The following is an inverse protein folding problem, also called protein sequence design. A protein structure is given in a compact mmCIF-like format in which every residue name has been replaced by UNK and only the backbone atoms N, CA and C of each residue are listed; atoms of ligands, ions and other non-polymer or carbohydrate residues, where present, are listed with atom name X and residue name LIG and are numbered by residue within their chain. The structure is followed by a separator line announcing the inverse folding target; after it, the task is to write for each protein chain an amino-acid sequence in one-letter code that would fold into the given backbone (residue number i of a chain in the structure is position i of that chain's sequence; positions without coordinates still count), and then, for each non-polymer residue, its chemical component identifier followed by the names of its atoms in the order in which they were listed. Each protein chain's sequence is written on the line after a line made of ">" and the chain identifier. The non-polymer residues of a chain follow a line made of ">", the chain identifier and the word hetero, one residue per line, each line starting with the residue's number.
data_IF_775378131023
#
_entry.id   IF_775378131023
#
_cell.length_a   1.000
_cell.length_b   1.000
_cell.length_c   1.000
_cell.angle_alpha   90.00
_cell.angle_beta   90.00
_cell.angle_gamma   90.00
#
_symmetry.space_group_name_H-M   'P 1'
#
loop_
_entity.id
_entity.type
_entity.pdbx_description
1 polymer ?
#
# COMPACT_ATOMS: atom_id res chain seq x y z
N UNK A 1 -16.63 -8.83 -10.12
CA UNK A 1 -15.55 -8.62 -9.41
C UNK A 1 -16.39 -8.45 -8.12
N UNK A 2 -15.24 -8.82 -6.90
CA UNK A 2 -15.57 -8.11 -5.56
C UNK A 2 -14.51 -7.45 -5.14
N UNK A 3 -15.32 -6.35 -4.43
CA UNK A 3 -14.65 -5.02 -3.63
C UNK A 3 -15.02 -5.27 -2.60
N UNK A 4 -13.97 -5.18 -1.22
CA UNK A 4 -14.44 -5.27 -0.22
C UNK A 4 -14.43 -3.71 0.57
N UNK A 5 -15.16 -3.67 1.86
CA UNK A 5 -15.21 -1.80 2.33
C UNK A 5 -15.44 -2.67 3.76
N UNK A 6 -15.52 -1.76 4.83
CA UNK A 6 -15.55 -1.57 6.04
C UNK A 6 -17.28 -1.49 6.44
N UNK A 7 -17.75 -0.94 5.82
CA UNK A 7 -19.32 -0.59 5.90
C UNK A 7 -19.56 -0.71 4.40
N UNK A 8 -21.07 -1.34 4.73
CA UNK A 8 -21.59 -1.40 3.03
C UNK A 8 -22.21 -0.66 3.02
N UNK A 9 -23.02 0.43 3.72
CA UNK A 9 -24.01 1.41 3.11
C UNK A 9 -22.86 2.71 2.81
N UNK A 10 -21.36 2.92 2.81
CA UNK A 10 -20.73 3.57 2.28
C UNK A 10 -20.12 2.84 1.25
N UNK A 11 -20.72 1.92 0.30
CA UNK A 11 -19.79 1.57 -0.57
C UNK A 11 -20.61 1.58 -1.68
N UNK A 12 -19.42 2.79 -2.61
CA UNK A 12 -20.16 2.76 -4.08
C UNK A 12 -20.43 2.14 -4.82
N UNK A 13 -21.70 2.85 -5.72
CA UNK A 13 -22.43 1.85 -6.47
C UNK A 13 -21.85 1.85 -8.15
N UNK A 14 -20.60 0.71 -7.88
CA UNK A 14 -19.89 0.40 -8.95
C UNK A 14 -20.63 -0.64 -9.97
N UNK A 15 -20.71 -0.71 -11.25
CA UNK A 15 -21.03 -1.64 -12.30
C UNK A 15 -20.44 -2.91 -12.07
N UNK A 16 -20.41 -3.77 -12.08
CA UNK A 16 -19.81 -5.29 -12.53
C UNK A 16 -18.99 -5.41 -10.94
N UNK A 17 -19.05 -4.54 -9.98
CA UNK A 17 -18.27 -4.90 -8.56
C UNK A 17 -19.72 -5.13 -7.58
N UNK A 18 -19.69 -6.67 -7.19
CA UNK A 18 -20.27 -7.11 -5.47
C UNK A 18 -19.44 -6.34 -4.34
N UNK A 19 -20.04 -5.66 -3.60
CA UNK A 19 -19.23 -5.27 -2.39
C UNK A 19 -19.21 -6.35 -0.80
N UNK A 20 -18.46 -7.03 -0.04
CA UNK A 20 -18.91 -7.27 0.53
C UNK A 20 -17.61 -6.24 1.87
N UNK A 21 -18.86 -6.92 3.43
CA UNK A 21 -18.19 -6.40 4.61
C UNK A 21 -16.72 -6.83 4.96
N UNK A 22 -15.37 -6.55 5.00
CA UNK A 22 -14.57 -6.69 5.67
C UNK A 22 -13.55 -5.97 5.95
N UNK A 23 -13.10 -6.01 7.17
CA UNK A 23 -12.35 -5.40 7.99
C UNK A 23 -10.70 -6.48 7.65
N UNK A 24 -9.57 -5.95 7.51
CA UNK A 24 -7.92 -6.89 7.02
C UNK A 24 -7.46 -6.72 8.48
N UNK A 25 -7.87 -5.92 9.56
CA UNK A 25 -7.55 -5.76 11.13
C UNK A 25 -7.91 -7.65 11.77
N UNK A 26 -8.72 -7.83 10.86
CA UNK A 26 -9.93 -8.87 11.56
C UNK A 26 -9.80 -10.21 10.78
N UNK A 27 -9.37 -11.67 11.29
CA UNK A 27 -8.76 -12.83 11.08
C UNK A 27 -10.61 -13.19 10.26
N UNK A 28 -11.08 -13.05 11.27
CA UNK A 28 -12.52 -13.88 11.33
C UNK A 28 -13.10 -13.06 10.10
N UNK A 29 -13.18 -11.49 9.99
CA UNK A 29 -13.91 -10.91 8.78
C UNK A 29 -13.02 -11.42 7.64
N UNK A 30 -11.93 -11.76 7.88
CA UNK A 30 -11.08 -11.93 6.04
C UNK A 30 -11.93 -13.01 5.82
N UNK A 31 -11.46 -14.24 6.87
CA UNK A 31 -12.08 -15.34 6.56
C UNK A 31 -13.50 -15.50 5.61
N UNK A 32 -14.48 -15.05 6.91
CA UNK A 32 -15.48 -14.88 6.38
C UNK A 32 -15.91 -14.47 4.93
N UNK A 33 -15.26 -13.40 4.76
CA UNK A 33 -15.51 -13.09 3.19
C UNK A 33 -14.67 -13.03 2.12
N UNK A 34 -13.67 -13.85 2.39
CA UNK A 34 -13.08 -15.21 1.55
C UNK A 34 -13.86 -16.47 0.73
N UNK A 35 -14.18 -16.99 2.28
CA UNK A 35 -15.43 -18.33 2.01
C UNK A 35 -16.87 -17.97 1.23
N UNK A 36 -17.01 -16.56 1.55
CA UNK A 36 -18.38 -16.34 0.85
C UNK A 36 -18.19 -15.98 -0.84
N UNK A 37 -16.57 -15.23 -1.23
CA UNK A 37 -16.70 -15.48 -2.63
C UNK A 37 -16.32 -16.86 -3.03
N UNK A 38 -15.58 -17.81 -2.60
CA UNK A 38 -15.52 -19.38 -3.02
C UNK A 38 -16.72 -19.76 -2.63
N UNK A 39 -18.07 -19.78 -2.43
CA UNK A 39 -18.71 -20.44 -2.39
C UNK A 39 -19.83 -19.93 -3.67
N UNK A 40 -19.39 -18.81 -4.17
CA UNK A 40 -19.99 -17.93 -5.26
C UNK A 40 -19.24 -18.11 -6.39
N UNK A 41 -17.80 -18.54 -6.34
CA UNK A 41 -17.27 -18.64 -7.82
C UNK A 41 -16.32 -19.80 -8.08
N UNK A 42 -16.18 -20.43 -6.62
CA UNK A 42 -15.24 -21.80 -6.68
C UNK A 42 -13.86 -21.22 -6.84
N UNK A 43 -13.37 -20.18 -6.91
CA UNK A 43 -11.93 -19.65 -7.20
C UNK A 43 -11.69 -18.28 -6.96
N UNK A 44 -10.31 -18.19 -6.76
CA UNK A 44 -9.97 -16.54 -6.77
C UNK A 44 -8.32 -16.68 -8.10
N UNK A 45 -8.75 -15.88 -8.83
CA UNK A 45 -7.51 -15.43 -9.73
C UNK A 45 -6.74 -14.69 -9.35
N UNK A 46 -7.20 -13.36 -8.99
CA UNK A 46 -6.38 -12.02 -8.55
C UNK A 46 -6.81 -11.67 -7.05
N UNK A 47 -5.71 -11.55 -6.17
CA UNK A 47 -6.14 -10.94 -5.06
C UNK A 47 -5.40 -9.43 -5.38
N UNK A 48 -5.82 -8.43 -4.70
CA UNK A 48 -5.19 -7.04 -4.78
C UNK A 48 -5.27 -6.34 -3.13
N UNK A 49 -4.19 -6.16 -2.85
CA UNK A 49 -4.03 -5.59 -1.64
C UNK A 49 -3.66 -4.44 -1.58
N UNK A 50 -5.15 -3.73 -1.72
CA UNK A 50 -4.87 -2.28 -1.71
C UNK A 50 -4.88 -1.49 -0.39
N UNK A 51 -5.65 -2.05 0.60
CA UNK A 51 -6.01 -1.74 1.80
C UNK A 51 -4.95 -0.88 2.30
N UNK A 52 -4.68 0.30 2.87
CA UNK A 52 -3.84 1.03 3.89
C UNK A 52 -4.26 2.51 3.91
N UNK A 53 -3.15 2.87 5.31
CA UNK A 53 -3.29 3.71 5.96
C UNK A 53 -1.73 4.33 5.72
N UNK A 54 -1.56 5.83 5.57
CA UNK A 54 -0.32 6.37 6.39
C UNK A 54 -0.81 7.04 7.54
N UNK A 55 0.19 7.87 8.04
CA UNK A 55 0.81 8.57 9.14
C UNK A 55 1.71 9.45 9.02
N UNK A 56 1.24 10.93 9.65
CA UNK A 56 2.52 12.23 8.98
C UNK A 56 2.52 12.12 11.00
N UNK A 57 4.21 12.21 11.04
CA UNK A 57 4.61 12.54 12.54
C UNK A 57 6.39 12.41 12.83
N UNK A 58 7.08 12.69 13.56
CA UNK A 58 8.49 12.24 13.72
C UNK A 58 8.24 10.84 14.92
N UNK A 59 9.10 10.10 14.61
CA UNK A 59 9.28 9.10 14.41
C UNK A 59 9.23 9.50 16.49
N UNK A 60 9.61 10.02 17.07
CA UNK A 60 9.53 10.26 18.32
C UNK A 60 8.34 10.68 19.50
N UNK A 61 7.35 11.01 18.26
CA UNK A 61 6.29 11.33 18.80
C UNK A 61 5.21 9.64 18.67
N UNK A 62 5.51 9.59 17.76
CA UNK A 62 5.40 8.27 17.58
C UNK A 62 5.28 7.15 18.31
N UNK A 63 4.40 6.70 19.40
CA UNK A 63 3.83 5.48 19.97
C UNK A 63 4.15 4.15 18.98
N UNK A 64 5.03 3.31 20.09
CA UNK A 64 4.67 1.79 19.75
C UNK A 64 3.10 1.62 19.55
N UNK A 65 2.37 1.74 20.41
CA UNK A 65 0.74 1.41 20.05
C UNK A 65 0.31 1.84 18.49
N UNK A 66 0.61 3.08 18.16
CA UNK A 66 -0.03 3.53 16.73
C UNK A 66 1.36 3.01 15.83
N UNK A 67 2.36 2.89 15.97
CA UNK A 67 3.39 2.09 14.92
C UNK A 67 2.57 0.95 14.18
N UNK A 68 2.56 0.14 15.94
CA UNK A 68 1.54 -1.23 15.65
C UNK A 68 0.51 -1.57 14.79
N UNK A 69 -0.54 -0.53 15.14
CA UNK A 69 -2.00 -0.24 14.45
C UNK A 69 -1.93 0.35 12.97
N UNK A 70 -0.52 0.51 12.42
CA UNK A 70 0.22 0.97 11.51
C UNK A 70 0.51 -0.55 10.43
N UNK A 71 1.38 -0.88 11.22
CA UNK A 71 1.56 -2.49 10.63
C UNK A 71 0.76 -3.43 10.32
N UNK A 72 -0.54 -3.30 11.51
CA UNK A 72 -1.38 -4.30 11.57
C UNK A 72 -2.66 -4.58 10.20
N UNK A 73 -2.59 -2.82 9.66
CA UNK A 73 -3.33 -2.48 8.74
C UNK A 73 -2.66 -3.12 7.59
N UNK A 74 -1.41 -2.53 7.44
CA UNK A 74 -0.48 -1.90 6.04
C UNK A 74 0.14 -3.40 5.65
N UNK A 75 0.43 -4.30 6.61
CA UNK A 75 1.48 -5.36 6.62
C UNK A 75 0.87 -6.56 7.01
N UNK A 76 0.41 -6.67 8.00
CA UNK A 76 -0.42 -7.82 8.02
C UNK A 76 -1.80 -8.14 7.84
N UNK A 77 -2.49 -7.13 7.75
CA UNK A 77 -3.49 -7.17 6.58
C UNK A 77 -3.24 -7.88 5.31
N UNK A 78 -2.21 -7.65 4.75
CA UNK A 78 -1.59 -8.51 3.57
C UNK A 78 -1.14 -9.60 3.89
N UNK A 79 -0.93 -10.04 4.89
CA UNK A 79 -0.63 -11.94 5.38
C UNK A 79 -1.53 -12.13 5.67
N UNK A 80 -2.58 -11.82 6.23
CA UNK A 80 -4.30 -12.38 6.62
C UNK A 80 -5.06 -12.45 5.07
N UNK A 81 -4.82 -11.60 4.54
CA UNK A 81 -5.38 -12.12 3.30
C UNK A 81 -4.69 -12.93 2.26
N UNK A 82 -3.44 -12.87 2.57
CA UNK A 82 -2.82 -13.57 1.37
C UNK A 82 -2.67 -15.05 2.19
N UNK A 83 -2.99 -15.39 3.46
CA UNK A 83 -3.09 -16.71 3.95
C UNK A 83 -4.53 -17.41 3.37
N UNK A 84 -5.66 -16.21 3.32
CA UNK A 84 -6.85 -16.82 3.07
C UNK A 84 -6.97 -17.38 1.43
N UNK A 85 -6.77 -16.26 1.04
CA UNK A 85 -6.79 -17.08 -0.73
C UNK A 85 -5.50 -18.03 -1.06
N UNK A 86 -4.17 -17.84 -0.70
CA UNK A 86 -3.60 -19.22 -0.91
C UNK A 86 -3.64 -20.24 -1.52
N UNK A 87 -4.43 -21.36 -0.68
CA UNK A 87 -4.93 -22.48 -0.80
C UNK A 87 -5.91 -22.22 -1.70
N UNK A 88 -6.63 -21.61 -1.98
CA UNK A 88 -7.64 -21.65 -3.16
C UNK A 88 -6.81 -21.35 -4.76
N UNK A 89 -5.90 -20.24 -4.88
CA UNK A 89 -5.44 -20.35 -5.78
C UNK A 89 -3.93 -21.53 -5.97
N UNK A 90 -3.55 -22.28 -5.21
CA UNK A 90 -2.66 -23.28 -4.96
C UNK A 90 -3.16 -24.38 -5.59
N UNK A 91 -4.74 -25.12 -4.95
CA UNK A 91 -5.29 -25.91 -5.53
C UNK A 91 -5.55 -25.76 -6.92
N UNK A 92 -5.54 -24.51 -7.81
CA UNK A 92 -6.07 -24.04 -8.80
C UNK A 92 -4.76 -23.81 -9.68
N UNK A 93 -3.56 -24.31 -8.80
CA UNK A 93 -2.16 -23.97 -9.45
C UNK A 93 -2.06 -22.58 -10.83
N UNK A 94 -2.93 -21.62 -9.98
CA UNK A 94 -3.14 -20.40 -10.95
C UNK A 94 -2.98 -19.53 -9.74
N UNK A 95 -2.53 -17.78 -9.66
CA UNK A 95 -3.02 -16.79 -9.16
C UNK A 95 -2.22 -15.39 -9.11
N UNK A 96 -3.27 -14.76 -9.43
CA UNK A 96 -1.68 -13.47 -8.93
C UNK A 96 -1.98 -12.57 -7.74
N UNK A 97 -1.20 -12.02 -6.84
CA UNK A 97 -1.16 -11.01 -5.93
C UNK A 97 -0.49 -10.27 -6.05
N UNK A 98 -1.45 -8.91 -6.06
CA UNK A 98 -1.06 -7.70 -6.13
C UNK A 98 -0.56 -6.75 -5.07
N UNK A 99 0.40 -6.02 -4.66
CA UNK A 99 0.15 -6.03 -3.39
C UNK A 99 0.67 -4.31 -3.60
N UNK A 100 0.00 -3.37 -2.95
CA UNK A 100 -0.21 -2.01 -3.09
C UNK A 100 0.78 -1.29 -2.03
N UNK A 101 2.02 -0.96 -2.76
CA UNK A 101 3.29 0.01 -1.80
C UNK A 101 3.54 0.89 -2.21
N UNK A 102 4.14 1.35 -2.32
CA UNK A 102 4.42 3.03 -2.45
C UNK A 102 6.09 2.78 -3.12
N UNK A 103 6.60 4.50 -3.47
CA UNK A 103 8.01 4.83 -3.78
C UNK A 103 8.70 4.79 -2.83
N UNK A 104 7.68 5.27 -1.04
CA UNK A 104 8.51 4.88 0.19
C UNK A 104 8.88 3.55 0.98
N UNK A 105 8.40 3.01 -0.18
CA UNK A 105 8.81 1.28 0.05
C UNK A 105 10.28 1.35 -0.76
N UNK A 106 11.22 2.49 -1.17
CA UNK A 106 12.37 2.11 -1.60
C UNK A 106 13.16 3.86 -1.23
N UNK A 107 11.89 4.14 -0.89
CA UNK A 107 12.93 5.67 -0.24
C UNK A 107 12.34 6.12 1.23
N UNK A 108 13.18 7.10 2.21
CA UNK A 108 12.90 7.01 3.21
C UNK A 108 11.88 8.65 3.36
N UNK A 109 11.34 9.13 3.99
CA UNK A 109 10.39 10.03 4.01
C UNK A 109 10.62 10.49 5.54
N UNK A 110 11.38 11.72 5.44
CA UNK A 110 10.98 12.89 6.81
C UNK A 110 9.57 12.87 7.32
N UNK A 111 9.20 12.58 8.67
CA UNK A 111 7.45 12.98 9.42
C UNK A 111 7.07 11.77 9.17
N UNK A 112 7.35 10.72 7.67
CA UNK A 112 6.60 9.31 7.62
C UNK A 112 7.57 8.41 7.80
N UNK A 113 8.34 8.13 8.43
CA UNK A 113 9.21 6.85 9.15
C UNK A 113 8.65 5.85 9.18
N UNK A 114 7.22 5.86 10.05
CA UNK A 114 6.98 4.37 10.89
C UNK A 114 5.85 4.08 9.01
N UNK A 115 5.43 4.86 8.45
CA UNK A 115 4.87 4.57 6.93
C UNK A 115 5.36 4.08 6.13
N UNK A 116 6.81 4.57 6.04
CA UNK A 116 8.12 4.13 5.19
C UNK A 116 8.25 2.71 5.80
N UNK A 117 8.24 2.52 6.62
CA UNK A 117 8.98 1.42 7.56
C UNK A 117 7.87 0.06 6.93
N UNK A 118 6.48 0.42 7.34
CA UNK A 118 5.10 -0.42 6.66
C UNK A 118 5.25 -0.95 5.37
N UNK A 119 5.98 0.02 4.19
CA UNK A 119 6.43 0.09 2.91
C UNK A 119 7.05 -1.17 2.77
N UNK A 120 8.31 -0.74 3.24
CA UNK A 120 9.81 -1.38 3.32
C UNK A 120 9.18 -2.56 3.40
N UNK A 121 8.32 -3.19 4.29
CA UNK A 121 7.76 -4.47 5.04
C UNK A 121 7.38 -5.37 3.88
N UNK A 122 6.58 -4.49 3.52
CA UNK A 122 5.36 -5.14 2.00
C UNK A 122 6.39 -4.90 0.76
N UNK A 123 7.19 -4.57 0.78
CA UNK A 123 8.28 -4.72 -0.31
C UNK A 123 8.97 -6.36 -0.11
N UNK A 124 9.93 -6.31 0.98
CA UNK A 124 10.47 -7.39 1.28
C UNK A 124 9.64 -8.70 1.62
N UNK A 125 8.43 -8.45 2.29
CA UNK A 125 7.49 -9.80 2.23
C UNK A 125 6.82 -10.22 0.48
N UNK A 126 6.63 -9.18 0.10
CA UNK A 126 6.31 -9.54 -1.25
C UNK A 126 7.50 -10.07 -2.45
N UNK A 127 8.11 -9.94 -2.21
CA UNK A 127 9.35 -10.42 -2.75
C UNK A 127 9.90 -11.66 -2.66
N UNK A 128 9.99 -12.14 -1.21
CA UNK A 128 10.29 -13.35 -0.46
C UNK A 128 8.73 -14.54 -0.83
N UNK A 129 7.78 -14.01 -0.86
CA UNK A 129 5.92 -14.33 -1.40
C UNK A 129 6.30 -14.99 -2.81
N UNK A 130 7.00 -14.27 -3.62
CA UNK A 130 7.00 -14.42 -4.97
C UNK A 130 7.31 -16.04 -4.94
N UNK A 131 8.25 -15.90 -4.22
CA UNK A 131 9.81 -16.81 -4.75
C UNK A 131 9.33 -18.04 -3.91
N UNK A 132 8.41 -18.13 -3.03
CA UNK A 132 7.51 -19.47 -2.72
C UNK A 132 6.37 -19.61 -3.18
N UNK A 133 5.83 -19.00 -4.06
CA UNK A 133 4.21 -19.20 -4.15
C UNK A 133 4.64 -19.88 -5.88
N UNK A 134 5.57 -19.58 -6.87
CA UNK A 134 5.95 -19.87 -7.83
C UNK A 134 5.91 -21.10 -8.16
N UNK A 135 6.01 -22.28 -7.22
CA UNK A 135 6.26 -23.56 -7.72
C UNK A 135 5.02 -23.89 -8.30
N UNK A 136 4.01 -23.24 -7.21
CA UNK A 136 2.46 -23.50 -7.40
C UNK A 136 2.15 -22.86 -8.84
N UNK A 137 2.98 -22.18 -9.62
CA UNK A 137 1.87 -21.63 -10.87
C UNK A 137 1.17 -20.04 -9.70
N UNK A 138 1.51 -19.83 -8.83
CA UNK A 138 1.21 -18.37 -8.53
C UNK A 138 2.56 -17.21 -8.65
N UNK A 139 1.89 -16.00 -8.70
CA UNK A 139 2.97 -15.11 -8.88
C UNK A 139 2.46 -13.75 -7.74
N UNK A 140 3.63 -13.35 -7.32
CA UNK A 140 2.94 -12.30 -6.11
C UNK A 140 4.13 -10.73 -7.41
N UNK A 141 3.63 -9.55 -6.64
CA UNK A 141 3.90 -8.28 -7.69
C UNK A 141 3.51 -7.15 -7.18
N UNK A 142 4.38 -5.74 -7.18
CA UNK A 142 4.11 -4.81 -6.39
C UNK A 142 3.83 -4.04 -6.85
N UNK A 143 2.78 -3.03 -6.97
CA UNK A 143 2.63 -1.85 -7.23
C UNK A 143 2.76 -0.53 -6.64
N UNK A 144 4.03 0.49 -7.04
CA UNK A 144 4.24 1.65 -6.33
C UNK A 144 4.20 2.96 -6.89
N UNK A 145 3.12 2.64 -6.16
CA UNK A 145 2.40 4.71 -6.58
C UNK A 145 2.87 5.76 -6.09
N UNK A 146 3.11 7.17 -6.69
CA UNK A 146 3.88 7.97 -5.46
C UNK A 146 2.37 8.91 -5.36
N UNK A 147 2.39 10.07 -4.80
CA UNK A 147 1.24 11.08 -5.04
C UNK A 147 0.33 10.83 -5.76
N UNK A 148 -0.91 10.61 -5.10
CA UNK A 148 -1.82 9.98 -6.39
C UNK A 148 -3.30 10.75 -5.18
N UNK A 149 -4.06 11.85 -5.63
CA UNK A 149 -5.37 12.20 -5.57
C UNK A 149 -6.39 11.15 -4.66
N UNK A 150 -6.18 11.19 -3.76
CA UNK A 150 -7.18 10.33 -2.96
C UNK A 150 -7.69 10.61 -1.45
N UNK A 151 -8.66 10.16 -0.53
CA UNK A 151 -8.81 10.72 0.25
C UNK A 151 -7.46 10.16 1.80
N UNK A 152 -6.35 9.18 1.19
CA UNK A 152 -5.81 8.33 2.41
C UNK A 152 -4.91 9.66 2.92
N UNK A 153 -4.37 10.97 2.60
CA UNK A 153 -3.70 11.95 3.34
C UNK A 153 -4.43 12.85 4.38
N UNK A 154 -6.13 12.45 3.80
CA UNK A 154 -7.01 13.27 4.67
C UNK A 154 -7.56 12.26 6.16
N UNK A 155 -7.83 11.21 5.56
CA UNK A 155 -7.89 10.06 6.37
C UNK A 155 -6.56 9.44 7.32
N UNK A 156 -5.69 10.60 7.47
CA UNK A 156 -4.45 10.15 7.69
C UNK A 156 -4.47 9.89 9.66
N UNK A 157 -3.95 9.19 10.24
CA UNK A 157 -4.11 9.63 12.24
C UNK A 157 -2.42 10.22 12.08
N UNK A 158 -2.41 11.39 12.99
CA UNK A 158 -1.56 11.97 13.34
C UNK A 158 -0.68 11.56 14.82
N UNK A 159 0.11 11.75 14.48
CA UNK A 159 0.94 11.05 16.47
C UNK A 159 -0.08 12.02 17.70
N UNK A 160 -0.55 11.47 18.57
CA UNK A 160 -0.95 11.78 19.79
C UNK A 160 -0.29 12.81 20.13
N UNK A 161 1.33 12.16 20.25
CA UNK A 161 2.17 13.17 21.43
C UNK A 161 2.56 13.93 20.55
N UNK A 162 2.98 14.98 20.84
CA UNK A 162 3.02 16.42 20.40
C UNK A 162 4.48 16.76 20.87
N UNK A 163 5.85 17.07 20.10
CA UNK A 163 6.91 17.84 20.89
C UNK A 163 6.92 18.69 20.10
N UNK A 164 7.23 20.10 21.02
CA UNK A 164 7.39 21.31 20.31
C UNK A 164 8.58 21.76 19.72
N UNK A 165 9.73 20.94 19.65
CA UNK A 165 10.56 21.08 18.93
C UNK A 165 10.79 20.47 17.51
N UNK A 166 9.47 19.82 17.35
CA UNK A 166 9.13 19.24 15.55
C UNK A 166 8.21 20.07 14.99
N UNK A 167 7.54 20.83 15.87
CA UNK A 167 6.59 21.46 15.50
C UNK A 167 6.42 21.79 14.65
N UNK A 168 7.62 23.01 13.57
CA UNK A 168 7.72 23.60 12.81
C UNK A 168 8.04 22.81 11.20
N UNK A 169 8.89 21.70 11.52
CA UNK A 169 9.05 21.50 10.58
C UNK A 169 8.01 19.99 9.86
N UNK A 170 7.87 19.74 11.11
CA UNK A 170 6.44 18.65 11.21
C UNK A 170 4.92 19.90 10.56
N UNK A 171 4.70 20.84 11.09
CA UNK A 171 3.63 21.49 9.76
C UNK A 171 4.44 22.14 8.58
N UNK A 172 5.39 21.96 8.23
CA UNK A 172 6.28 21.87 6.91
C UNK A 172 6.02 20.94 6.11
N UNK A 173 6.39 20.07 6.50
CA UNK A 173 6.09 18.45 5.72
C UNK A 173 4.67 18.67 5.65
N UNK A 174 3.65 18.67 6.48
CA UNK A 174 2.11 18.23 6.20
C UNK A 174 1.57 19.23 5.40
N UNK A 175 1.76 20.42 5.34
CA UNK A 175 1.30 21.25 4.30
C UNK A 175 2.29 20.65 2.68
N UNK A 176 3.47 20.74 2.56
CA UNK A 176 3.96 20.40 1.94
C UNK A 176 3.04 18.82 1.59
N UNK A 177 3.30 17.68 1.74
CA UNK A 177 2.75 16.65 1.15
C UNK A 177 1.01 17.00 1.03
N UNK A 178 0.26 17.94 1.80
CA UNK A 178 -1.60 17.80 1.43
C UNK A 178 -1.61 18.54 -0.02
N UNK A 179 -0.39 19.48 -0.30
CA UNK A 179 0.12 20.23 -1.67
C UNK A 179 -0.12 19.31 -2.62
N UNK A 180 1.49 18.29 -2.74
CA UNK A 180 1.93 17.22 -2.96
C UNK A 180 0.63 16.45 -3.67
N UNK A 181 -0.50 15.96 -2.59
CA UNK A 181 -1.61 15.24 -3.22
C UNK A 181 -2.31 15.93 -3.86
N UNK A 182 -3.01 16.87 -3.07
CA UNK A 182 -3.86 17.99 -3.95
C UNK A 182 -3.28 18.71 -5.33
N UNK A 183 -1.87 18.41 -5.99
CA UNK A 183 -1.47 18.60 -7.16
C UNK A 183 -1.19 17.32 -7.72
N UNK A 184 -1.33 16.29 -7.27
CA UNK A 184 -1.30 14.74 -7.81
C UNK A 184 -2.17 14.08 -8.93
N UNK A 185 -1.89 13.71 -10.06
CA UNK A 185 -2.65 12.91 -10.69
C UNK A 185 -4.05 11.78 -10.05
N UNK A 186 -5.00 12.23 -10.66
CA UNK A 186 -6.30 10.97 -10.45
C UNK A 186 -6.07 9.40 -10.34
N UNK A 187 -6.48 8.85 -8.96
CA UNK A 187 -6.38 7.17 -9.32
C UNK A 187 -5.91 6.23 -10.79
N UNK A 188 -6.59 6.86 -11.48
CA UNK A 188 -6.93 6.09 -12.88
C UNK A 188 -5.94 5.48 -13.17
N UNK A 189 -4.43 6.55 -13.10
CA UNK A 189 -2.79 5.90 -13.50
C UNK A 189 -2.10 4.42 -12.90
N UNK A 190 -2.99 4.89 -11.48
CA UNK A 190 -2.59 3.71 -10.51
C UNK A 190 -3.05 2.59 -10.73
N UNK A 191 -4.94 2.40 -10.91
CA UNK A 191 -5.67 1.44 -11.27
C UNK A 191 -5.70 0.90 -12.34
N UNK A 192 -5.28 1.49 -13.53
CA UNK A 192 -4.25 0.64 -15.08
C UNK A 192 -3.29 0.17 -14.53
N UNK A 193 -2.32 0.71 -14.19
CA UNK A 193 -1.28 -0.24 -13.52
C UNK A 193 -1.38 -1.72 -12.43
N UNK A 194 -2.38 -1.07 -11.82
CA UNK A 194 -2.57 -2.51 -11.14
C UNK A 194 -3.49 -3.75 -12.10
N UNK A 195 -4.63 -3.27 -12.81
CA UNK A 195 -4.89 -4.08 -13.72
C UNK A 195 -3.72 -4.78 -15.05
N UNK A 196 -2.81 -3.66 -15.31
CA UNK A 196 -1.80 -4.61 -16.06
C UNK A 196 -0.82 -5.34 -15.06
N UNK A 197 -0.66 -5.00 -14.31
CA UNK A 197 0.24 -6.09 -12.85
C UNK A 197 -0.49 -7.67 -12.77
N UNK A 198 -2.08 -7.23 -12.30
CA UNK A 198 -2.70 -8.02 -12.28
C UNK A 198 -2.36 -9.68 -13.48
N UNK A 199 -2.91 -8.74 -14.93
CA UNK A 199 -3.43 -9.70 -15.98
C UNK A 199 -2.36 -10.19 -17.08
N UNK A 200 -1.47 -8.89 -16.99
CA UNK A 200 -0.19 -8.40 -17.72
C UNK A 200 0.88 -9.57 -18.01
N UNK A 201 2.06 -9.45 -18.12
CA UNK A 201 3.36 -9.94 -18.22
C UNK A 201 4.02 -9.87 -16.59
N UNK A 202 4.12 -11.18 -15.97
CA UNK A 202 4.94 -10.47 -14.47
C UNK A 202 5.39 -9.80 -14.80
N UNK A 203 5.96 -8.96 -13.74
CA UNK A 203 7.02 -8.11 -13.15
C UNK A 203 7.15 -7.73 -11.63
N UNK A 204 8.06 -7.87 -11.01
CA UNK A 204 8.06 -8.13 -9.54
C UNK A 204 7.41 -6.33 -9.23
N UNK A 205 8.10 -5.53 -10.22
CA UNK A 205 7.33 -4.25 -9.46
C UNK A 205 6.99 -3.24 -10.90
N UNK A 206 5.68 -3.15 -10.52
CA UNK A 206 5.30 -1.78 -11.29
C UNK A 206 5.01 -0.70 -11.01
N UNK A 207 5.63 0.43 -11.19
CA UNK A 207 5.05 1.62 -11.32
C UNK A 207 4.71 2.52 -12.17
N UNK A 208 3.57 3.37 -11.63
CA UNK A 208 2.92 4.17 -12.66
C UNK A 208 3.62 5.31 -13.50
N UNK A 209 3.37 5.17 -14.81
CA UNK A 209 4.70 6.27 -15.31
C UNK A 209 4.68 7.86 -14.78
N UNK A 210 5.62 8.64 -15.09
CA UNK A 210 6.04 9.15 -14.79
C UNK A 210 6.75 9.57 -13.38
N UNK A 211 7.11 10.12 -11.98
CA UNK A 211 7.13 10.68 -11.21
C UNK A 211 7.29 9.57 -10.38
N UNK A 212 7.12 8.28 -10.29
CA UNK A 212 6.60 7.28 -9.52
C UNK A 212 8.40 6.17 -10.20
N UNK A 213 7.65 6.06 -11.33
CA UNK A 213 9.16 5.02 -12.39
C UNK A 213 10.15 5.40 -12.11
N UNK A 214 10.29 6.93 -12.01
CA UNK A 214 11.48 7.84 -12.14
C UNK A 214 12.05 7.94 -10.63
N UNK A 215 11.54 8.20 -9.61
CA UNK A 215 11.91 7.59 -8.09
C UNK A 215 12.70 6.71 -7.87
N UNK A 216 11.61 5.16 -8.10
CA UNK A 216 12.47 3.89 -7.87
C UNK A 216 13.30 3.57 -8.61
N UNK A 217 13.77 4.10 -9.76
CA UNK A 217 14.55 3.52 -10.48
C UNK A 217 15.94 4.39 -10.02
N UNK A 218 16.35 5.54 -9.89
CA UNK A 218 16.75 6.89 -9.07
C UNK A 218 17.72 6.31 -7.92
N UNK A 219 16.50 5.60 -7.08
CA UNK A 219 17.25 5.28 -6.01
C UNK A 219 18.12 4.30 -5.77
N UNK A 220 17.73 3.36 -6.72
CA UNK A 220 18.73 1.74 -6.67
C UNK A 220 20.09 2.41 -7.31
N UNK A 221 20.00 3.37 -8.04
CA UNK A 221 21.35 4.23 -8.75
C UNK A 221 22.40 5.07 -8.21
N UNK A 222 21.65 6.02 -7.17
CA UNK A 222 21.93 7.34 -6.74
C UNK A 222 22.49 7.17 -5.91
N UNK A 223 23.81 7.52 -5.47
CA UNK A 223 23.88 7.98 -3.97
C UNK A 223 23.08 8.38 -3.11
N UNK A 224 23.42 8.23 -1.75
CA UNK A 224 22.45 8.79 -0.37
C UNK A 224 22.14 10.04 -0.44
N UNK A 225 23.73 11.27 -0.43
CA UNK A 225 23.81 12.20 -0.29
C UNK A 225 22.26 12.93 -1.13
N UNK A 226 22.88 13.05 -2.39
CA UNK A 226 21.93 13.50 -3.59
C UNK A 226 20.65 13.17 -3.14
N UNK A 227 19.97 12.08 -3.29
CA UNK A 227 18.80 11.74 -2.78
C UNK A 227 18.36 12.22 -1.60
N UNK A 228 19.25 11.98 -0.36
CA UNK A 228 18.22 13.06 0.64
C UNK A 228 18.42 14.61 0.63
N UNK A 229 19.47 15.22 -0.22
CA UNK A 229 19.33 16.65 -0.24
C UNK A 229 17.90 16.87 -1.09
N UNK A 230 17.70 16.13 -2.10
CA UNK A 230 16.33 16.32 -2.65
C UNK A 230 15.22 16.18 -1.95
N UNK A 231 14.89 14.71 -1.36
CA UNK A 231 14.01 14.78 -0.49
C UNK A 231 13.97 16.04 0.73
N UNK A 232 14.39 16.15 1.76
CA UNK A 232 14.40 17.28 1.97
C UNK A 232 14.15 18.67 1.66
N UNK A 233 14.54 19.06 0.49
CA UNK A 233 13.70 20.22 -0.50
C UNK A 233 12.70 19.93 -0.92
N UNK A 234 12.45 18.58 -1.13
CA UNK A 234 10.40 18.71 -1.93
C UNK A 234 10.06 19.00 -0.77
N UNK A 235 9.92 18.72 0.41
CA UNK A 235 9.52 18.95 1.76
C UNK A 235 9.65 19.98 2.12
N UNK A 236 10.57 20.94 1.84
CA UNK A 236 10.65 22.41 2.62
C UNK A 236 11.42 22.12 3.69
N UNK A 237 12.20 21.50 3.65
CA UNK A 237 13.11 20.84 5.03
C UNK A 237 14.56 21.81 4.81
N UNK A 238 15.11 22.22 3.29
CA UNK A 238 16.03 22.54 3.21
C UNK A 238 16.63 23.93 3.15
#
# INVERSE_FOLDING_TARGET
>A
MFGTVRDLHKAPALPGVEFIEMDVRDEVSVQVAVESIIEKTMRIDVLVNNAGMMMIGAVEETTAAEAAALFDTNVLGILRMTRAVLPYMRAHRRGRIVNVSSVLGVLPAPYMGIYAATKHAVEGLSESLDHEVRQFGIRATLVQPAYTRTNLDANAPRAETRIEGYDHERDVVTRSVADSVRNAPGPRAVASTIVEAAFGPWRMRCAPAGQASLLTKLRRFLPAGPVDASLRKKLGLA
#
